data_IF_931864834759
#
_entry.id   IF_931864834759
#
_cell.length_a   1.000
_cell.length_b   1.000
_cell.length_c   1.000
_cell.angle_alpha   90.00
_cell.angle_beta   90.00
_cell.angle_gamma   90.00
#
_symmetry.space_group_name_H-M   'P 1'
#
loop_
_entity.id
_entity.type
_entity.pdbx_description
1 polymer ?
#
# COMPACT_ATOMS: atom_id res chain seq x y z
N UNK A 1 -10.70 16.11 -27.52
CA UNK A 1 -11.48 14.46 -27.36
C UNK A 1 -12.41 14.33 -25.70
N UNK A 2 -12.76 12.65 -25.59
CA UNK A 2 -13.11 12.40 -25.25
C UNK A 2 -12.47 12.29 -23.75
N UNK A 3 -13.13 12.98 -22.42
CA UNK A 3 -11.71 12.90 -21.06
C UNK A 3 -11.44 11.48 -20.65
N UNK A 4 -10.49 11.11 -20.02
CA UNK A 4 -10.08 9.81 -20.08
C UNK A 4 -11.30 9.00 -18.61
N UNK A 5 -10.90 7.67 -18.81
CA UNK A 5 -12.03 6.84 -17.69
C UNK A 5 -11.56 7.17 -16.40
N UNK A 6 -13.00 7.36 -15.36
CA UNK A 6 -12.51 7.37 -14.28
C UNK A 6 -12.09 6.38 -13.56
N UNK A 7 -11.18 6.06 -12.61
CA UNK A 7 -10.58 4.62 -12.30
C UNK A 7 -11.23 4.27 -11.35
N UNK A 8 -12.56 4.13 -10.91
CA UNK A 8 -13.16 3.88 -9.93
C UNK A 8 -12.93 2.55 -9.45
N UNK A 9 -12.46 1.77 -8.17
CA UNK A 9 -12.17 0.57 -8.07
C UNK A 9 -10.89 0.10 -8.53
N UNK A 10 -10.33 0.57 -9.89
CA UNK A 10 -9.19 0.04 -10.54
C UNK A 10 -7.91 0.01 -9.84
N UNK A 11 -7.54 -1.16 -9.20
CA UNK A 11 -6.10 -1.48 -8.72
C UNK A 11 -5.16 -1.61 -9.88
N UNK A 12 -5.30 -2.32 -10.67
CA UNK A 12 -4.59 -2.73 -12.14
C UNK A 12 -3.53 -1.90 -12.51
N UNK A 13 -2.13 -1.36 -12.89
CA UNK A 13 -1.66 -0.83 -13.29
C UNK A 13 -1.83 -1.19 -14.28
N UNK A 14 -1.70 -2.47 -15.27
CA UNK A 14 -2.13 -2.19 -16.58
C UNK A 14 -3.13 -1.98 -17.62
N UNK A 15 -4.44 -2.31 -16.66
CA UNK A 15 -5.49 -1.62 -16.82
C UNK A 15 -5.72 -0.49 -16.95
N UNK A 16 -4.89 0.78 -15.91
CA UNK A 16 -5.17 2.14 -15.78
C UNK A 16 -4.28 2.58 -17.49
N UNK A 17 -3.41 1.83 -17.93
CA UNK A 17 -2.62 2.28 -18.65
C UNK A 17 -3.12 1.80 -20.04
N UNK A 18 -3.61 0.63 -19.58
CA UNK A 18 -3.83 -0.16 -21.37
C UNK A 18 -5.85 0.22 -21.58
N UNK A 19 -6.20 0.48 -20.82
CA UNK A 19 -7.70 0.89 -20.96
C UNK A 19 -8.51 2.09 -20.76
N UNK A 20 -7.60 3.29 -21.09
CA UNK A 20 -7.65 4.60 -21.40
C UNK A 20 -8.31 5.06 -20.12
N UNK A 21 -7.81 4.79 -19.16
CA UNK A 21 -8.14 5.51 -17.11
C UNK A 21 -7.37 6.55 -17.59
N UNK A 22 -8.04 7.88 -16.58
CA UNK A 22 -6.85 8.34 -15.97
C UNK A 22 -5.89 8.04 -14.93
N UNK A 23 -4.47 8.25 -15.31
CA UNK A 23 -3.76 7.71 -14.21
C UNK A 23 -2.74 9.35 -14.39
N UNK A 24 -2.81 8.99 -12.67
CA UNK A 24 -1.56 10.43 -11.94
C UNK A 24 -0.15 9.25 -11.84
N UNK A 25 1.25 9.76 -12.30
CA UNK A 25 1.67 9.22 -12.69
C UNK A 25 2.80 9.56 -11.32
N UNK A 26 3.19 8.43 -10.55
CA UNK A 26 4.01 8.57 -9.36
C UNK A 26 4.90 7.58 -9.56
N UNK A 27 5.44 7.21 -10.64
CA UNK A 27 6.57 6.91 -11.00
C UNK A 27 7.78 7.30 -10.61
N UNK A 28 7.88 8.57 -10.41
CA UNK A 28 9.30 9.30 -9.73
C UNK A 28 9.88 8.26 -8.38
N UNK A 29 8.64 8.22 -7.32
CA UNK A 29 8.77 7.98 -6.51
C UNK A 29 9.53 6.58 -6.03
N UNK A 30 9.31 5.70 -7.07
CA UNK A 30 9.75 4.50 -7.52
C UNK A 30 11.34 4.49 -7.93
N UNK A 31 11.60 5.10 -8.53
CA UNK A 31 12.86 5.47 -9.11
C UNK A 31 13.74 5.86 -7.89
N UNK A 32 13.80 7.01 -7.41
CA UNK A 32 14.00 7.78 -5.84
C UNK A 32 14.44 6.36 -4.77
N UNK A 33 12.67 5.34 -4.78
CA UNK A 33 13.27 4.58 -3.51
C UNK A 33 13.83 3.44 -3.49
N UNK A 34 13.53 2.84 -5.06
CA UNK A 34 15.15 2.09 -5.47
C UNK A 34 16.19 2.37 -5.12
N UNK A 35 16.99 3.69 -5.29
CA UNK A 35 17.98 4.13 -5.18
C UNK A 35 18.27 4.31 -4.08
N UNK A 36 17.86 4.57 -2.94
CA UNK A 36 17.98 5.38 -1.73
C UNK A 36 17.84 3.66 -0.46
N UNK A 37 17.18 2.85 -0.81
CA UNK A 37 17.62 2.01 0.12
C UNK A 37 16.85 0.95 -0.25
N UNK A 38 16.32 -0.32 0.71
CA UNK A 38 15.51 -1.52 0.58
C UNK A 38 14.45 -1.85 1.44
N UNK A 39 14.76 -1.47 2.39
CA UNK A 39 12.97 -1.78 3.82
C UNK A 39 12.65 -0.55 3.75
N UNK A 40 11.20 -0.36 3.54
CA UNK A 40 10.17 0.68 3.28
C UNK A 40 9.11 0.36 4.39
N UNK A 41 8.21 1.12 4.83
CA UNK A 41 6.91 1.45 5.38
C UNK A 41 6.18 2.31 5.09
N UNK A 42 5.06 2.24 4.37
CA UNK A 42 3.75 3.37 3.79
C UNK A 42 2.39 3.39 4.32
N UNK A 43 2.44 3.77 5.46
CA UNK A 43 0.55 3.57 6.13
C UNK A 43 -0.41 5.35 5.56
N UNK A 44 -1.12 4.86 4.80
CA UNK A 44 -2.07 5.91 4.05
C UNK A 44 -3.93 5.29 4.67
N UNK A 45 -4.55 6.07 4.83
CA UNK A 45 -6.20 5.89 4.82
C UNK A 45 -6.24 4.53 3.67
N UNK A 46 -7.64 4.08 4.23
CA UNK A 46 -8.38 3.03 2.91
C UNK A 46 -8.37 4.06 1.73
N UNK A 47 -8.23 3.56 0.59
CA UNK A 47 -8.51 4.10 -0.86
C UNK A 47 -7.65 5.42 -1.25
N UNK A 48 -6.40 4.98 -0.64
CA UNK A 48 -5.69 6.57 -1.22
C UNK A 48 -4.79 6.19 -2.09
N UNK A 49 -4.59 4.92 -2.85
CA UNK A 49 -3.94 4.07 -4.13
C UNK A 49 -2.76 3.51 -3.98
N UNK A 50 -2.49 3.10 -2.27
CA UNK A 50 -1.61 1.85 -2.06
C UNK A 50 -1.58 1.03 -2.93
N UNK A 51 -2.26 0.23 -3.16
CA UNK A 51 -2.59 -1.03 -3.78
C UNK A 51 -2.41 -0.64 -5.49
N UNK A 52 -2.71 0.65 -5.92
CA UNK A 52 -2.22 0.46 -6.84
C UNK A 52 -1.03 0.77 -7.58
N UNK A 53 -0.43 1.73 -5.99
CA UNK A 53 1.16 2.01 -5.94
C UNK A 53 1.63 0.74 -6.09
N UNK A 54 1.86 -0.47 -5.20
CA UNK A 54 2.08 -1.57 -5.15
C UNK A 54 2.31 -2.57 -6.45
N UNK A 55 0.97 -2.52 -7.28
CA UNK A 55 0.69 -2.85 -8.31
C UNK A 55 1.69 -2.82 -9.37
N UNK A 56 2.06 -0.67 -9.56
CA UNK A 56 3.05 -0.11 -10.11
C UNK A 56 4.38 -0.95 -10.16
N UNK A 57 4.41 -0.64 -8.67
CA UNK A 57 5.87 -1.31 -8.44
C UNK A 57 6.51 -2.54 -8.47
N UNK A 58 5.81 -3.77 -8.53
CA UNK A 58 5.50 -4.63 -9.13
C UNK A 58 5.64 -4.97 -10.89
N UNK A 59 5.07 -4.01 -11.54
CA UNK A 59 5.21 -3.47 -12.75
C UNK A 59 6.54 -3.18 -13.24
N UNK A 60 7.21 -2.64 -12.60
CA UNK A 60 8.21 -1.81 -12.47
C UNK A 60 9.25 -3.01 -12.71
N UNK A 61 9.55 -3.82 -11.71
CA UNK A 61 10.74 -4.72 -11.16
C UNK A 61 10.26 -5.63 -11.73
N UNK A 62 9.32 -5.87 -12.36
CA UNK A 62 8.96 -7.01 -13.86
C UNK A 62 9.34 -6.88 -14.86
N UNK A 63 10.28 -5.21 -15.24
CA UNK A 63 10.39 -5.22 -16.25
C UNK A 63 9.39 -5.10 -17.05
N UNK A 64 7.85 -4.37 -17.15
CA UNK A 64 6.65 -4.60 -17.99
C UNK A 64 7.08 -2.97 -18.58
N UNK A 65 8.05 -2.69 -19.50
CA UNK A 65 8.66 -1.30 -19.50
C UNK A 65 7.19 -0.72 -20.74
N UNK A 66 6.51 -1.43 -21.62
CA UNK A 66 5.29 -0.97 -22.47
C UNK A 66 4.35 -0.17 -21.72
N UNK A 67 3.84 -0.36 -20.41
CA UNK A 67 2.91 0.25 -19.20
C UNK A 67 4.03 1.72 -19.03
N UNK A 68 4.97 1.67 -18.98
CA UNK A 68 5.80 3.07 -18.06
C UNK A 68 5.52 4.37 -19.58
N UNK A 69 5.65 3.46 -20.76
CA UNK A 69 5.40 4.95 -21.95
C UNK A 69 5.19 6.29 -21.75
N UNK A 70 5.87 7.24 -21.73
CA UNK A 70 5.32 8.28 -21.61
C UNK A 70 4.84 8.87 -19.79
N UNK A 71 5.37 8.12 -18.84
CA UNK A 71 5.82 8.26 -17.79
C UNK A 71 7.41 8.33 -17.06
N UNK A 72 7.38 9.01 -16.05
CA UNK A 72 8.77 9.30 -15.52
C UNK A 72 9.79 8.23 -15.63
N UNK A 73 9.42 6.90 -15.23
CA UNK A 73 10.63 6.00 -15.08
C UNK A 73 10.55 5.43 -16.43
N UNK A 74 9.87 5.88 -17.49
CA UNK A 74 10.80 5.42 -19.10
C UNK A 74 11.69 7.02 -19.41
N UNK A 75 11.96 8.16 -18.63
CA UNK A 75 12.28 8.90 -18.55
C UNK A 75 14.25 8.81 -18.81
N UNK A 76 14.75 9.23 -19.13
CA UNK A 76 16.48 9.10 -18.98
C UNK A 76 16.69 9.68 -17.58
N UNK A 77 16.30 10.69 -16.60
CA UNK A 77 16.70 10.87 -15.76
C UNK A 77 16.04 10.49 -14.74
N UNK A 78 14.79 9.48 -14.65
CA UNK A 78 14.55 8.15 -13.65
C UNK A 78 15.82 7.15 -13.30
N UNK A 79 16.87 6.74 -14.39
CA UNK A 79 17.80 5.76 -14.40
C UNK A 79 17.43 4.86 -14.20
N UNK A 80 16.10 4.33 -14.87
CA UNK A 80 15.38 2.92 -14.52
C UNK A 80 16.04 1.96 -15.54
N UNK A 81 16.40 1.25 -15.53
CA UNK A 81 16.73 -0.02 -16.64
C UNK A 81 15.58 -1.22 -16.86
N UNK A 82 15.32 -1.21 -17.60
CA UNK A 82 13.56 -2.10 -17.98
C UNK A 82 14.87 -3.55 -18.02
N UNK A 83 15.62 -3.59 -18.84
CA UNK A 83 16.20 -4.75 -19.46
C UNK A 83 16.63 -5.70 -17.77
N UNK A 84 16.59 -4.73 -16.74
CA UNK A 84 17.16 -5.66 -15.49
C UNK A 84 15.48 -5.95 -14.69
N UNK A 85 15.54 -7.09 -14.66
CA UNK A 85 14.08 -8.02 -13.94
C UNK A 85 14.21 -8.20 -12.72
N UNK A 86 13.33 -8.56 -11.75
CA UNK A 86 13.65 -8.80 -10.54
C UNK A 86 12.40 -9.81 -10.02
N UNK A 87 12.64 -11.16 -9.31
CA UNK A 87 11.57 -11.78 -8.90
C UNK A 87 10.76 -10.99 -7.88
N UNK A 88 9.53 -11.09 -8.17
CA UNK A 88 8.33 -10.43 -7.12
C UNK A 88 7.61 -11.24 -6.90
N UNK A 89 7.34 -11.41 -5.23
CA UNK A 89 6.59 -11.70 -4.26
C UNK A 89 5.50 -11.21 -3.86
N UNK A 90 4.55 -11.06 -3.59
CA UNK A 90 3.07 -9.68 -3.34
C UNK A 90 2.58 -11.03 -2.60
N UNK A 91 2.21 -10.05 -1.32
CA UNK A 91 1.41 -10.62 -0.22
C UNK A 91 0.31 -9.97 0.05
N UNK A 92 -0.83 -10.61 -0.23
CA UNK A 92 -2.19 -9.13 0.12
C UNK A 92 -3.44 -10.13 1.00
N UNK A 93 -3.56 -9.26 1.98
CA UNK A 93 -4.79 -9.99 3.17
C UNK A 93 -5.84 -9.56 2.18
N UNK A 94 -5.96 -8.86 1.22
CA UNK A 94 -7.43 -8.01 1.03
C UNK A 94 -8.12 -9.25 0.58
N UNK A 95 -8.59 -10.51 0.43
CA UNK A 95 -9.28 -11.44 0.17
C UNK A 95 -9.54 -12.54 1.06
N UNK A 96 -11.02 -12.25 1.59
CA UNK A 96 -11.78 -13.09 2.46
C UNK A 96 -11.45 -12.94 4.29
N UNK A 97 -12.27 -13.03 4.72
CA UNK A 97 -11.95 -13.00 6.47
C UNK A 97 -11.43 -14.00 6.88
N UNK A 98 -10.71 -13.47 7.86
CA UNK A 98 -9.76 -13.85 8.57
C UNK A 98 -9.84 -13.89 10.00
N UNK A 99 -10.93 -15.28 10.38
CA UNK A 99 -11.35 -15.18 11.55
C UNK A 99 -11.30 -15.69 12.45
N UNK A 100 -10.27 -16.62 11.94
CA UNK A 100 -8.97 -17.80 12.99
C UNK A 100 -7.90 -17.49 12.47
N UNK A 101 -6.80 -18.13 13.56
CA UNK A 101 -5.33 -18.30 13.35
C UNK A 101 -5.21 -19.48 12.26
N UNK A 102 -5.85 -20.24 12.25
CA UNK A 102 -5.63 -21.12 11.32
C UNK A 102 -6.08 -20.42 9.43
N UNK A 103 -6.65 -19.69 9.20
CA UNK A 103 -7.49 -18.88 8.15
C UNK A 103 -6.10 -18.39 7.92
N UNK A 104 -5.02 -17.48 8.77
CA UNK A 104 -3.85 -16.73 8.53
C UNK A 104 -2.90 -17.39 7.76
N UNK A 105 -2.49 -18.52 8.93
CA UNK A 105 -2.05 -19.38 8.30
C UNK A 105 -2.16 -20.25 7.62
N UNK A 106 -3.16 -20.78 6.87
CA UNK A 106 -3.50 -20.95 5.46
C UNK A 106 -3.26 -20.36 4.43
N UNK A 107 -3.86 -18.74 4.58
CA UNK A 107 -3.09 -17.88 3.44
C UNK A 107 -1.97 -17.86 3.32
N UNK A 108 -0.73 -17.48 4.10
CA UNK A 108 0.77 -17.61 4.17
C UNK A 108 1.19 -18.77 3.49
N UNK A 109 0.45 -19.75 3.91
CA UNK A 109 0.90 -21.23 3.37
C UNK A 109 0.43 -21.37 1.78
N UNK A 110 -0.79 -20.84 1.45
CA UNK A 110 -1.41 -20.87 0.32
C UNK A 110 -0.18 -19.98 -0.73
N UNK A 111 0.27 -18.65 -0.22
CA UNK A 111 0.54 -18.15 -1.16
C UNK A 111 2.51 -18.90 -1.25
N UNK A 112 2.86 -19.02 -0.03
CA UNK A 112 4.56 -19.70 -0.50
C UNK A 112 4.15 -20.88 -1.39
N UNK A 113 3.46 -21.82 -1.27
CA UNK A 113 2.56 -22.91 -1.73
C UNK A 113 2.93 -22.44 -3.46
N UNK A 114 2.29 -21.23 -4.01
CA UNK A 114 2.40 -20.47 -5.37
C UNK A 114 3.32 -20.31 -5.85
N UNK A 115 4.45 -19.75 -4.55
CA UNK A 115 5.48 -19.13 -5.27
C UNK A 115 6.88 -20.31 -5.67
N UNK A 116 6.27 -21.39 -4.54
CA UNK A 116 7.26 -22.61 -4.98
C UNK A 116 7.23 -23.03 -5.97
N UNK A 117 5.62 -23.31 -6.60
CA UNK A 117 5.15 -23.85 -7.57
C UNK A 117 5.34 -22.68 -8.89
N UNK A 118 5.73 -21.49 -9.20
CA UNK A 118 5.95 -20.56 -9.76
C UNK A 118 7.47 -20.29 -10.24
N UNK A 119 8.48 -20.43 -9.49
CA UNK A 119 9.51 -20.60 -9.75
C UNK A 119 10.06 -22.30 -9.55
N UNK A 120 9.24 -23.05 -9.49
CA UNK A 120 9.40 -24.75 -9.62
C UNK A 120 10.46 -25.11 -8.46
N UNK A 121 10.29 -24.35 -7.50
CA UNK A 121 10.96 -24.91 -6.22
C UNK A 121 10.58 -25.90 -5.17
N UNK A 122 11.18 -27.00 -4.65
CA UNK A 122 10.51 -27.92 -3.82
C UNK A 122 9.52 -27.51 -2.85
N UNK A 123 8.32 -28.10 -2.75
CA UNK A 123 7.44 -27.61 -1.44
C UNK A 123 8.35 -27.82 0.02
N UNK A 124 8.17 -26.44 0.10
CA UNK A 124 8.65 -27.09 2.55
C UNK A 124 7.65 -27.25 3.17
N UNK A 125 7.53 -27.53 4.14
CA UNK A 125 6.55 -27.85 5.23
C UNK A 125 7.20 -26.64 6.61
N UNK A 126 6.13 -26.51 7.10
CA UNK A 126 6.52 -26.38 8.74
C UNK A 126 6.06 -24.71 8.86
N UNK A 127 6.46 -24.16 9.58
CA UNK A 127 6.09 -22.74 10.02
C UNK A 127 6.18 -21.55 8.76
N UNK A 128 5.35 -20.53 7.99
CA UNK A 128 5.44 -19.78 7.19
C UNK A 128 6.81 -18.94 7.21
N UNK A 129 7.29 -18.39 8.07
CA UNK A 129 8.57 -17.80 8.63
C UNK A 129 9.59 -18.58 8.34
N UNK A 130 9.52 -19.70 8.41
CA UNK A 130 10.99 -20.76 8.21
C UNK A 130 11.00 -21.55 6.47
N UNK A 131 10.00 -21.34 6.33
CA UNK A 131 9.68 -21.61 5.24
C UNK A 131 9.91 -19.96 4.06
N UNK A 132 10.10 -19.10 4.54
CA UNK A 132 10.20 -17.62 3.68
C UNK A 132 11.87 -17.87 3.90
N UNK A 133 12.04 -17.89 5.07
CA UNK A 133 13.81 -18.08 5.26
C UNK A 133 14.94 -18.94 4.16
N UNK A 134 14.04 -20.60 4.14
CA UNK A 134 14.41 -21.10 2.76
C UNK A 134 13.92 -21.17 1.14
N UNK A 135 12.77 -20.50 1.18
CA UNK A 135 12.35 -20.34 -0.18
C UNK A 135 13.10 -18.68 -1.14
N UNK A 136 13.38 -18.17 -0.14
CA UNK A 136 13.62 -16.83 -1.04
C UNK A 136 15.37 -16.83 -1.55
N UNK A 137 16.32 -17.46 -0.28
CA UNK A 137 17.75 -18.10 -1.24
C UNK A 137 17.51 -18.89 -2.57
N UNK A 138 16.66 -19.58 -2.83
CA UNK A 138 16.38 -20.75 -3.61
C UNK A 138 16.16 -20.01 -4.77
N UNK A 139 15.16 -19.27 -4.26
CA UNK A 139 14.17 -18.24 -5.82
C UNK A 139 15.89 -17.41 -6.46
N UNK A 140 16.60 -16.64 -5.42
CA UNK A 140 17.70 -15.70 -5.92
C UNK A 140 18.18 -16.54 -6.25
N UNK A 141 18.72 -17.98 -5.93
CA UNK A 141 19.88 -18.73 -7.02
C UNK A 141 19.29 -19.09 -7.81
N UNK A 142 18.24 -19.30 -8.05
CA UNK A 142 17.59 -19.78 -9.58
C UNK A 142 17.31 -18.80 -10.55
N UNK A 143 17.16 -17.82 -10.00
CA UNK A 143 17.37 -16.69 -10.86
C UNK A 143 18.29 -15.81 -11.18
N UNK A 144 19.38 -15.98 -10.19
CA UNK A 144 20.43 -15.14 -10.22
C UNK A 144 19.86 -14.24 -10.11
N UNK A 145 19.19 -13.29 -9.24
CA UNK A 145 18.29 -11.90 -8.90
C UNK A 145 18.22 -12.16 -7.61
N UNK A 146 18.18 -10.84 -6.83
CA UNK A 146 17.91 -10.90 -5.84
C UNK A 146 16.31 -10.09 -5.25
N UNK A 147 15.19 -10.72 -4.74
CA UNK A 147 13.66 -10.76 -4.75
C UNK A 147 13.27 -9.17 -4.05
N UNK A 148 12.23 -8.92 -5.02
CA UNK A 148 11.22 -8.06 -4.42
C UNK A 148 10.17 -8.51 -3.34
N UNK A 149 10.11 -8.21 -2.81
CA UNK A 149 8.70 -8.75 -1.66
C UNK A 149 7.82 -7.18 -1.32
N UNK A 150 6.66 -7.50 -1.52
CA UNK A 150 5.56 -6.32 -1.63
C UNK A 150 4.44 -6.45 -0.82
N UNK A 151 4.11 -6.08 0.46
CA UNK A 151 2.92 -6.33 0.92
C UNK A 151 2.30 -5.41 0.85
N UNK A 152 0.72 -5.93 0.76
CA UNK A 152 -0.86 -4.89 1.13
C UNK A 152 -0.84 -5.15 2.09
N UNK A 153 -2.57 -4.23 2.50
CA UNK A 153 -2.86 -4.53 3.83
C UNK A 153 -2.10 -5.18 5.23
N UNK A 154 -1.16 -5.31 5.63
CA UNK A 154 -0.03 -5.81 6.22
C UNK A 154 -0.43 -5.98 7.50
N UNK A 155 -1.68 -4.85 8.36
CA UNK A 155 -2.42 -5.17 9.90
C UNK A 155 -3.75 -5.17 9.39
N UNK A 156 -4.29 -5.84 8.62
CA UNK A 156 -5.49 -6.35 8.25
C UNK A 156 -5.95 -7.50 8.78
N UNK A 157 -5.45 -8.00 8.70
CA UNK A 157 -5.44 -9.93 10.38
C UNK A 157 -5.57 -9.46 11.34
N UNK A 158 -4.89 -8.37 11.92
CA UNK A 158 -4.95 -7.38 13.19
C UNK A 158 -6.62 -6.68 13.41
N UNK A 159 -6.82 -5.91 12.59
CA UNK A 159 -8.26 -4.99 12.56
C UNK A 159 -8.97 -5.48 12.47
N UNK A 160 -8.75 -6.53 11.62
CA UNK A 160 -10.61 -7.55 11.61
C UNK A 160 -10.67 -7.58 12.51
N UNK A 161 -10.06 -8.44 13.59
CA UNK A 161 -10.21 -9.50 15.05
C UNK A 161 -9.78 -8.01 15.80
N UNK A 162 -9.80 -6.93 16.23
CA UNK A 162 -9.57 -5.66 17.17
C UNK A 162 -11.00 -6.36 18.44
N UNK A 163 -11.69 -6.88 17.60
CA UNK A 163 -12.61 -6.88 19.21
C UNK A 163 -12.47 -8.36 20.26
N UNK A 164 -11.53 -8.98 19.79
CA UNK A 164 -11.23 -10.43 20.54
C UNK A 164 -9.36 -10.36 20.33
N UNK A 165 -9.32 -10.14 21.63
CA UNK A 165 -7.71 -9.98 22.41
C UNK A 165 -7.28 -10.83 22.20
N UNK A 166 -7.21 -12.15 22.43
CA UNK A 166 -6.49 -13.19 22.35
C UNK A 166 -6.44 -13.34 21.00
N UNK A 167 -7.52 -13.66 19.84
CA UNK A 167 -7.21 -13.97 18.35
C UNK A 167 -6.41 -12.97 17.85
N UNK A 168 -6.63 -11.55 18.33
CA UNK A 168 -5.70 -10.44 17.68
C UNK A 168 -4.18 -11.03 18.06
N UNK A 169 -3.84 -11.39 19.10
CA UNK A 169 -2.53 -11.32 19.90
C UNK A 169 -1.94 -12.76 19.17
N UNK A 170 -2.85 -13.96 18.65
CA UNK A 170 -2.55 -14.74 18.00
C UNK A 170 -1.93 -14.53 16.36
N UNK A 171 -2.56 -13.32 15.61
CA UNK A 171 -2.74 -12.70 14.25
C UNK A 171 -1.14 -12.07 14.54
N UNK A 172 -1.07 -11.24 15.66
CA UNK A 172 -0.02 -10.50 15.33
C UNK A 172 1.69 -11.41 15.97
N UNK A 173 1.46 -12.51 16.53
CA UNK A 173 2.75 -13.44 17.02
C UNK A 173 3.10 -13.64 15.64
N UNK A 174 1.93 -14.66 14.82
CA UNK A 174 2.01 -15.30 14.02
C UNK A 174 2.72 -14.59 12.45
N UNK A 175 2.18 -13.18 12.45
CA UNK A 175 2.55 -12.10 11.54
C UNK A 175 3.71 -11.65 11.96
N UNK A 176 4.47 -11.77 13.20
CA UNK A 176 5.75 -11.13 13.81
C UNK A 176 7.08 -11.78 13.21
N UNK A 177 6.16 -13.41 13.49
CA UNK A 177 7.21 -14.39 12.97
C UNK A 177 7.44 -14.68 11.72
N UNK A 178 6.47 -14.24 10.70
CA UNK A 178 6.71 -14.04 9.16
C UNK A 178 7.66 -12.93 8.73
N UNK A 179 6.94 -11.82 9.25
CA UNK A 179 8.13 -10.31 8.70
C UNK A 179 9.07 -10.68 9.03
N UNK A 180 9.31 -11.06 10.47
CA UNK A 180 10.72 -11.08 10.92
C UNK A 180 11.58 -11.62 10.76
N UNK A 181 11.07 -12.99 9.49
CA UNK A 181 12.16 -13.92 8.45
C UNK A 181 12.52 -13.02 7.59
N UNK A 182 12.33 -12.12 6.78
CA UNK A 182 12.95 -11.00 5.75
C UNK A 182 14.18 -10.65 6.53
N UNK A 183 14.45 -9.96 7.77
CA UNK A 183 15.91 -9.55 8.84
C UNK A 183 16.67 -10.17 7.86
N UNK A 184 16.92 -11.72 8.21
CA UNK A 184 17.98 -12.38 7.68
C UNK A 184 18.23 -12.51 6.24
N UNK A 185 17.30 -12.05 5.26
CA UNK A 185 17.21 -12.40 4.36
C UNK A 185 17.97 -11.49 3.31
N UNK A 186 18.63 -9.80 3.85
CA UNK A 186 19.32 -9.18 3.32
C UNK A 186 20.44 -9.08 2.30
N UNK A 187 20.98 -10.26 1.92
CA UNK A 187 21.84 -10.02 1.09
C UNK A 187 20.78 -10.75 -0.62
N UNK A 188 19.71 -11.22 -0.14
CA UNK A 188 18.77 -11.88 -0.97
C UNK A 188 17.70 -10.91 -1.74
N UNK A 189 17.54 -9.83 -0.79
CA UNK A 189 16.48 -8.37 -1.19
C UNK A 189 16.88 -7.50 -2.13
N UNK A 190 15.83 -6.94 -2.65
CA UNK A 190 16.29 -5.76 -4.01
C UNK A 190 15.70 -4.97 -3.65
N UNK A 191 14.26 -5.30 -2.63
CA UNK A 191 13.14 -4.21 -1.86
C UNK A 191 12.18 -4.96 -1.87
N UNK A 192 11.73 -4.25 -0.32
CA UNK A 192 10.86 -4.87 0.63
C UNK A 192 10.20 -3.04 0.71
N UNK A 193 8.78 -3.33 0.48
CA UNK A 193 7.52 -2.28 0.77
C UNK A 193 6.30 -3.23 1.71
N UNK A 194 5.61 -2.98 3.22
CA UNK A 194 5.06 -2.89 3.55
C UNK A 194 4.30 -1.89 3.91
N UNK A 195 2.68 -1.69 3.06
CA UNK A 195 1.92 -0.77 3.31
C UNK A 195 0.67 -1.18 4.33
N UNK A 196 0.02 -0.15 4.67
CA UNK A 196 -1.57 -0.47 5.44
C UNK A 196 -2.11 0.37 5.79
N UNK A 197 -2.95 0.63 6.63
CA UNK A 197 -3.72 1.40 7.53
C UNK A 197 -3.19 2.70 8.68
N UNK A 198 -2.53 1.46 9.25
CA UNK A 198 -2.71 1.95 10.79
C UNK A 198 -1.05 1.38 10.90
N UNK A 199 -0.57 2.62 11.91
CA UNK A 199 0.59 1.83 12.68
C UNK A 199 1.09 1.50 14.14
N UNK A 200 -0.63 0.85 14.09
CA UNK A 200 -0.52 0.71 15.62
C UNK A 200 -0.42 -1.14 16.10
N UNK A 201 0.04 -1.72 14.29
CA UNK A 201 0.89 -3.06 14.29
C UNK A 201 2.09 -3.02 14.46
N UNK A 202 3.44 -1.44 14.43
CA UNK A 202 4.36 -1.23 14.46
C UNK A 202 5.48 -1.65 15.78
N UNK A 203 4.31 -1.07 16.83
CA UNK A 203 4.68 -1.61 18.36
C UNK A 203 4.91 -3.04 18.78
N UNK A 204 4.42 -3.92 17.73
CA UNK A 204 5.43 -5.20 17.51
C UNK A 204 5.41 -6.44 16.62
N UNK A 205 4.64 -5.84 15.75
CA UNK A 205 4.85 -6.74 14.38
C UNK A 205 6.45 -6.41 13.91
N UNK A 206 6.77 -5.32 14.05
CA UNK A 206 8.11 -4.82 13.62
C UNK A 206 9.06 -5.04 14.42
N UNK A 207 9.07 -5.27 15.60
CA UNK A 207 10.22 -5.50 16.60
C UNK A 207 11.07 -7.26 15.94
N UNK A 208 10.52 -8.26 15.21
CA UNK A 208 11.03 -8.73 14.18
C UNK A 208 11.94 -8.04 13.16
N UNK A 209 11.27 -7.05 12.57
CA UNK A 209 11.97 -6.30 11.14
C UNK A 209 12.36 -4.85 11.43
N UNK A 210 12.92 -4.90 12.21
CA UNK A 210 13.51 -3.28 13.12
C UNK A 210 13.98 -2.48 12.58
N UNK A 211 14.30 -2.90 10.66
CA UNK A 211 15.28 -1.94 9.38
C UNK A 211 13.91 -1.06 8.71
N UNK A 212 12.84 -1.28 9.05
CA UNK A 212 12.24 -0.69 8.11
C UNK A 212 11.95 0.78 8.17
N UNK A 213 12.62 1.82 7.17
CA UNK A 213 11.84 3.15 6.90
C UNK A 213 10.79 3.29 6.78
N UNK A 214 9.97 4.54 8.02
CA UNK A 214 8.99 4.56 7.63
C UNK A 214 8.81 5.66 7.17
N UNK A 215 8.47 6.14 5.87
CA UNK A 215 8.62 7.01 4.87
C UNK A 215 7.17 7.67 4.84
N UNK A 216 6.11 7.36 6.10
CA UNK A 216 5.15 7.50 6.17
C UNK A 216 4.61 9.47 6.21
N UNK A 217 5.59 9.89 7.23
CA UNK A 217 5.34 11.37 7.61
C UNK A 217 7.22 11.89 7.20
N UNK A 218 7.42 11.47 6.19
CA UNK A 218 8.37 11.69 5.63
C UNK A 218 8.37 12.93 4.14
N UNK A 219 8.09 14.14 4.19
CA UNK A 219 7.62 15.23 3.82
C UNK A 219 7.99 14.81 1.94
N UNK A 220 9.37 14.25 1.71
CA UNK A 220 9.74 14.26 0.61
C UNK A 220 8.96 13.12 -0.27
N UNK A 221 7.89 12.10 0.52
CA UNK A 221 6.87 11.24 0.15
C UNK A 221 4.95 11.64 0.44
N UNK A 222 5.31 12.91 0.39
CA UNK A 222 3.96 13.20 1.05
C UNK A 222 3.05 13.23 0.12
N UNK A 223 3.12 12.96 -1.07
CA UNK A 223 2.02 12.84 -2.16
C UNK A 223 2.65 11.51 -3.02
N UNK A 224 3.08 10.17 -2.48
CA UNK A 224 3.15 8.87 -2.89
C UNK A 224 1.95 8.59 -3.51
N UNK A 225 0.67 8.73 -2.37
CA UNK A 225 -0.18 8.71 -2.53
C UNK A 225 -1.18 9.48 -2.52
N UNK A 226 -2.40 9.84 -3.24
CA UNK A 226 -3.72 11.08 -3.19
C UNK A 226 -3.37 11.84 -4.40
N UNK A 227 -4.19 12.73 -4.60
CA UNK A 227 -4.24 13.44 -6.07
C UNK A 227 -3.57 14.95 -5.27
N UNK A 228 -2.73 15.62 -5.74
CA UNK A 228 -2.71 17.12 -5.37
C UNK A 228 -3.45 17.97 -6.13
N UNK A 229 -3.38 19.44 -5.73
CA UNK A 229 -4.10 20.12 -6.40
C UNK A 229 -3.84 19.82 -7.90
N UNK A 230 -2.79 20.42 -8.51
CA UNK A 230 -1.77 20.39 -9.55
C UNK A 230 -2.64 18.59 -10.35
N UNK A 231 -2.77 17.89 -9.65
CA UNK A 231 -3.36 16.68 -10.68
C UNK A 231 -4.96 17.04 -10.90
N UNK A 232 -5.39 17.36 -10.18
CA UNK A 232 -7.32 17.99 -10.51
C UNK A 232 -7.00 18.57 -11.74
N UNK A 233 -6.20 19.94 -11.37
CA UNK A 233 -6.23 20.86 -12.68
C UNK A 233 -5.55 20.56 -14.15
N UNK A 234 -5.18 19.78 -13.69
CA UNK A 234 -4.08 19.02 -15.19
C UNK A 234 -5.32 17.48 -15.81
N UNK A 235 -5.07 16.43 -15.33
CA UNK A 235 -5.24 15.34 -15.20
C UNK A 235 -6.81 15.26 -15.52
N UNK A 236 -7.42 15.61 -14.88
CA UNK A 236 -8.88 15.89 -14.48
C UNK A 236 -9.32 16.89 -14.90
N UNK A 237 -9.07 18.30 -15.65
CA UNK A 237 -9.17 19.27 -15.64
C UNK A 237 -10.92 19.24 -16.38
N UNK A 238 -11.21 18.62 -17.73
CA UNK A 238 -12.50 18.18 -17.92
C UNK A 238 -13.32 17.93 -17.16
N UNK A 239 -13.47 17.27 -16.35
CA UNK A 239 -14.19 17.06 -14.93
C UNK A 239 -14.38 18.12 -14.23
N UNK A 240 -12.94 18.43 -13.72
CA UNK A 240 -13.11 19.66 -12.55
C UNK A 240 -13.77 21.00 -12.35
N UNK A 241 -13.87 21.74 -14.28
CA UNK A 241 -15.04 22.56 -14.87
C UNK A 241 -15.87 22.49 -14.87
N UNK A 242 -16.93 21.14 -14.06
CA UNK A 242 -18.47 20.80 -13.62
C UNK A 242 -18.34 21.55 -12.50
N UNK A 243 -17.69 21.67 -11.55
CA UNK A 243 -17.45 22.17 -10.05
C UNK A 243 -16.71 23.65 -9.67
N UNK A 244 -17.17 24.29 -8.51
CA UNK A 244 -16.32 25.33 -7.96
C UNK A 244 -15.38 24.47 -7.06
N UNK A 245 -14.25 24.82 -7.79
CA UNK A 245 -12.41 24.74 -6.92
C UNK A 245 -12.88 24.67 -5.60
N UNK A 246 -12.97 25.80 -5.03
CA UNK A 246 -13.10 26.26 -3.56
C UNK A 246 -14.06 25.14 -2.80
N UNK A 247 -15.06 24.81 -3.37
CA UNK A 247 -15.92 24.12 -3.00
C UNK A 247 -15.62 22.46 -2.83
N UNK A 248 -15.00 21.85 -4.20
CA UNK A 248 -13.90 21.06 -4.10
C UNK A 248 -12.73 20.64 -2.84
N UNK A 249 -12.11 21.64 -2.73
CA UNK A 249 -11.01 21.89 -1.84
C UNK A 249 -11.19 21.92 -0.51
N UNK A 250 -12.41 22.59 -0.33
CA UNK A 250 -12.97 22.70 0.92
C UNK A 250 -14.05 21.64 1.89
N UNK A 251 -14.80 20.43 0.71
CA UNK A 251 -14.76 19.04 0.73
C UNK A 251 -13.77 17.83 1.47
N UNK A 252 -12.50 18.09 0.31
CA UNK A 252 -12.21 16.70 -0.53
C UNK A 252 -10.47 16.99 0.01
N UNK A 253 -10.09 18.22 0.37
CA UNK A 253 -8.49 18.45 0.24
C UNK A 253 -8.35 18.90 1.47
N UNK A 254 -8.45 17.63 2.82
CA UNK A 254 -8.47 17.21 4.20
C UNK A 254 -7.12 16.95 4.52
N UNK A 255 -6.46 16.30 3.60
CA UNK A 255 -4.83 15.37 4.30
C UNK A 255 -3.46 15.85 3.88
N UNK A 256 -2.69 16.02 4.81
CA UNK A 256 -1.39 16.54 4.68
C UNK A 256 -0.85 15.55 5.17
N UNK A 257 0.93 14.38 5.08
CA UNK A 257 1.04 14.18 5.41
C UNK A 257 2.81 14.77 5.48
N UNK A 258 2.35 15.78 6.52
CA UNK A 258 3.93 17.28 6.95
C UNK A 258 4.91 17.61 5.35
N UNK A 259 3.69 17.33 4.02
CA UNK A 259 3.76 18.53 3.32
C UNK A 259 2.72 18.96 2.16
N UNK A 260 2.62 18.44 1.27
CA UNK A 260 1.82 18.61 0.27
C UNK A 260 0.68 18.29 0.68
N UNK A 261 -0.79 19.25 0.67
CA UNK A 261 -1.83 18.76 0.67
C UNK A 261 -2.43 17.70 -0.39
N UNK A 262 -2.94 16.80 -0.31
CA UNK A 262 -3.43 15.69 -1.24
C UNK A 262 -5.10 15.82 -0.72
N UNK A 263 -6.04 14.93 -2.30
CA UNK A 263 -7.29 14.85 -2.13
C UNK A 263 -7.03 13.13 -1.93
N UNK A 264 -8.28 12.89 -1.67
CA UNK A 264 -8.53 11.54 -1.59
C UNK A 264 -8.69 10.59 -2.87
N UNK A 265 -7.96 10.08 -3.45
CA UNK A 265 -8.31 9.94 -4.91
C UNK A 265 -9.93 9.26 -4.97
N UNK A 266 -10.61 8.26 -4.60
CA UNK A 266 -11.45 7.74 -4.36
C UNK A 266 -12.73 8.44 -3.97
N UNK A 267 -12.84 9.76 -3.45
CA UNK A 267 -13.53 10.56 -2.94
C UNK A 267 -13.90 11.46 -4.19
N UNK A 268 -12.72 11.69 -4.92
CA UNK A 268 -12.96 12.90 -6.00
C UNK A 268 -13.13 12.03 -7.39
N UNK A 269 -12.87 10.54 -7.43
CA UNK A 269 -13.71 9.53 -8.22
C UNK A 269 -14.81 9.99 -8.22
N UNK A 270 -15.36 9.68 -7.35
CA UNK A 270 -16.79 9.30 -6.71
C UNK A 270 -17.42 10.80 -7.42
N UNK A 271 -17.08 12.22 -6.66
CA UNK A 271 -17.77 13.45 -7.04
C UNK A 271 -17.74 13.62 -8.73
N UNK A 272 -16.93 13.19 -9.24
CA UNK A 272 -16.42 13.53 -10.67
C UNK A 272 -17.63 12.55 -11.41
N UNK A 273 -18.02 11.06 -10.58
CA UNK A 273 -18.81 10.23 -11.39
C UNK A 273 -20.39 10.65 -10.91
N UNK A 274 -20.69 10.80 -9.94
CA UNK A 274 -22.20 11.24 -9.46
C UNK A 274 -22.42 12.46 -9.85
N UNK A 275 -21.27 13.58 -9.84
CA UNK A 275 -22.03 14.92 -10.10
C UNK A 275 -22.30 15.96 -8.66
N UNK A 276 -22.18 15.14 -7.35
CA UNK A 276 -22.74 15.81 -6.43
C UNK A 276 -22.30 15.53 -5.02
N UNK A 277 -21.66 16.77 -4.29
CA UNK A 277 -20.81 16.57 -3.13
C UNK A 277 -21.51 15.83 -1.93
N UNK A 278 -20.78 15.03 -1.55
CA UNK A 278 -21.60 14.05 -0.38
C UNK A 278 -19.74 13.40 0.51
N UNK A 279 -20.22 13.05 1.48
CA UNK A 279 -19.02 12.70 2.66
C UNK A 279 -19.08 10.85 2.30
N UNK A 280 -18.29 11.27 0.85
CA UNK A 280 -17.51 10.02 0.19
C UNK A 280 -16.46 9.64 1.33
N UNK A 281 -15.74 10.15 2.14
CA UNK A 281 -14.86 10.08 2.61
C UNK A 281 -15.26 9.08 3.77
N UNK A 282 -16.53 9.25 4.04
CA UNK A 282 -17.50 8.56 5.09
C UNK A 282 -18.16 6.89 4.76
N UNK A 283 -18.63 7.36 3.99
CA UNK A 283 -19.39 5.96 3.25
C UNK A 283 -18.76 4.78 2.96
N UNK A 284 -17.39 4.79 2.67
CA UNK A 284 -16.73 4.33 1.74
C UNK A 284 -15.16 3.66 2.62
N UNK A 285 -14.82 4.47 3.51
CA UNK A 285 -13.92 4.59 3.99
C UNK A 285 -13.80 3.96 6.18
N UNK A 286 -15.09 4.06 6.21
CA UNK A 286 -15.67 3.89 7.17
C UNK A 286 -14.76 2.66 8.03
N UNK A 287 -14.00 2.48 9.48
CA UNK A 287 -13.11 2.07 9.82
C UNK A 287 -14.60 1.02 10.77
N UNK A 288 -14.78 0.50 10.42
CA UNK A 288 -15.73 -0.63 11.56
C UNK A 288 -14.74 -0.68 13.03
N UNK A 289 -13.74 -0.65 12.60
CA UNK A 289 -13.07 -0.54 13.97
C UNK A 289 -12.63 0.39 14.93
N UNK A 290 -13.48 1.74 14.40
CA UNK A 290 -13.30 2.71 15.29
C UNK A 290 -14.76 2.84 15.69
N UNK A 291 -15.66 2.74 14.74
CA UNK A 291 -17.18 2.60 15.34
C UNK A 291 -17.20 1.48 16.70
N UNK A 292 -17.01 0.29 16.27
CA UNK A 292 -16.98 -0.54 17.33
C UNK A 292 -16.08 0.04 18.75
N UNK A 293 -15.13 0.77 18.52
CA UNK A 293 -14.33 1.31 19.68
C UNK A 293 -14.93 2.50 20.55
N UNK A 294 -15.74 3.72 19.96
CA UNK A 294 -16.36 4.43 20.31
C UNK A 294 -17.56 3.94 20.66
N UNK A 295 -18.25 2.70 20.66
CA UNK A 295 -19.39 2.09 21.09
C UNK A 295 -19.35 1.51 22.09
N UNK A 296 -18.30 0.78 22.33
CA UNK A 296 -17.28 0.73 23.98
C UNK A 296 -17.09 1.37 24.59
N UNK A 297 -16.20 2.91 24.01
CA UNK A 297 -15.52 3.83 24.96
C UNK A 297 -16.19 4.99 24.08
N UNK A 298 -17.44 5.67 24.78
CA UNK A 298 -18.08 6.62 23.74
C UNK A 298 -17.02 8.00 24.01
N UNK A 299 -16.70 8.81 23.34
CA UNK A 299 -15.91 10.60 23.53
C UNK A 299 -16.73 11.38 22.60
N UNK A 300 -16.63 12.38 22.96
CA UNK A 300 -17.49 13.58 22.53
C UNK A 300 -16.19 13.99 20.91
N UNK A 301 -16.65 13.78 19.78
CA UNK A 301 -15.57 14.17 18.79
C UNK A 301 -14.97 15.58 19.67
N UNK A 302 -15.74 16.63 20.29
CA UNK A 302 -15.40 17.89 20.33
C UNK A 302 -14.41 17.94 21.33
N UNK A 303 -13.80 16.37 21.74
CA UNK A 303 -12.65 16.43 23.09
C UNK A 303 -11.64 16.60 22.03
N UNK A 304 -11.38 15.93 20.87
CA UNK A 304 -10.03 16.15 19.83
C UNK A 304 -10.23 17.35 19.33
N UNK A 305 -10.73 18.26 19.20
CA UNK A 305 -10.61 19.73 18.16
C UNK A 305 -9.67 20.04 18.73
N UNK A 306 -8.58 20.23 18.33
CA UNK A 306 -7.37 21.17 17.97
C UNK A 306 -6.43 20.05 18.86
N UNK A 307 -6.72 19.07 19.13
CA UNK A 307 -5.95 17.61 19.30
C UNK A 307 -4.66 17.42 18.94
N UNK A 308 -3.69 17.74 19.20
CA UNK A 308 -2.11 17.93 18.45
C UNK A 308 -1.13 17.02 19.32
N UNK A 309 -2.04 15.99 18.59
CA UNK A 309 -0.64 14.51 18.61
C UNK A 309 0.36 14.12 18.31
N UNK A 310 1.65 14.59 19.42
CA UNK A 310 3.06 14.22 19.45
C UNK A 310 3.58 12.77 19.18
N UNK A 311 4.92 12.90 18.37
CA UNK A 311 5.83 11.79 17.73
C UNK A 311 5.38 10.67 19.13
N UNK A 312 5.38 11.19 20.44
CA UNK A 312 5.34 10.06 21.60
C UNK A 312 3.93 9.10 21.45
N UNK A 313 2.95 9.55 20.89
CA UNK A 313 1.49 8.88 20.17
C UNK A 313 1.53 7.96 19.63
N UNK A 314 2.71 8.35 18.00
CA UNK A 314 3.12 7.24 17.01
C UNK A 314 4.13 6.25 17.01
N UNK A 315 4.18 5.81 18.63
CA UNK A 315 5.28 4.69 19.07
C UNK A 315 6.66 4.36 18.49
#
# INVERSE_FOLDING_TARGET
MSPPKLPIGVQSFEKMRTEGYAYVDKTWFISDLARKGTYYFLSRPRRFGKSLFIDTLDCAFSGRKELFSGLYLDSPEAEWDFTITYPVLRVDFAGGALSQISDLINRLTSTLDGWEEFYEIEKSSGDPGDRLLSLIPKIAKKTGKQVVILVDEYDRPILDNIGDINLMQEMRDCLKNFYGAIKPLDLHLKFVLLTGVSKFAKTGIFSGLNNLNDITLDKAYSTICGYTQQNLETIFSEYLQRFDINEVREWYNGYSWTGDSVYNPFDILLLFSKGVFRPFWFETGTPSFLITLWQKKPRLPAEFDGLIAGDELLG
#
